data_IF_117729359684
#
_entry.id   IF_117729359684
#
_cell.length_a   1.000
_cell.length_b   1.000
_cell.length_c   1.000
_cell.angle_alpha   90.00
_cell.angle_beta   90.00
_cell.angle_gamma   90.00
#
_symmetry.space_group_name_H-M   'P 1'
#
loop_
_entity.id
_entity.type
_entity.pdbx_description
1 polymer ?
#
# COMPACT_ATOMS: atom_id res chain seq x y z
N UNK A 1 -3.37 -21.88 -19.22
CA UNK A 1 -4.44 -20.66 -18.34
C UNK A 1 -3.55 -19.71 -17.98
N UNK A 2 -3.38 -18.35 -18.53
CA UNK A 2 -2.81 -17.16 -18.25
C UNK A 2 -3.04 -16.82 -16.64
N UNK A 3 -2.86 -17.24 -15.34
CA UNK A 3 -3.36 -16.63 -13.97
C UNK A 3 -3.27 -15.31 -14.57
N UNK A 4 -3.90 -14.28 -14.67
CA UNK A 4 -3.90 -13.25 -14.94
C UNK A 4 -3.96 -12.87 -13.27
N UNK A 5 -2.27 -11.85 -13.40
CA UNK A 5 -1.50 -11.16 -12.53
C UNK A 5 -2.25 -10.03 -12.24
N UNK A 6 -2.95 -10.19 -11.06
CA UNK A 6 -3.64 -9.41 -10.31
C UNK A 6 -2.53 -8.39 -10.13
N UNK A 7 -3.08 -7.17 -10.04
CA UNK A 7 -2.31 -6.23 -9.22
C UNK A 7 -1.93 -6.08 -7.86
N UNK A 8 -0.88 -6.12 -7.46
CA UNK A 8 -0.51 -6.57 -6.11
C UNK A 8 -0.88 -5.93 -4.59
N UNK A 9 -1.38 -4.33 -5.34
CA UNK A 9 -2.40 -3.47 -4.23
C UNK A 9 -3.87 -4.12 -3.86
N UNK A 10 -4.21 -4.83 -4.91
CA UNK A 10 -5.46 -5.85 -4.62
C UNK A 10 -5.03 -6.72 -3.38
N UNK A 11 -4.03 -7.24 -3.01
CA UNK A 11 -3.45 -8.38 -2.38
C UNK A 11 -3.80 -8.20 -0.80
N UNK A 12 -3.33 -6.78 -0.79
CA UNK A 12 -4.08 -5.94 0.92
C UNK A 12 -5.22 -5.55 1.39
N UNK A 13 -6.19 -5.82 0.24
CA UNK A 13 -7.66 -5.65 0.59
C UNK A 13 -8.75 -6.49 0.76
N UNK A 14 -9.16 -6.41 1.69
CA UNK A 14 -10.82 -8.08 2.02
C UNK A 14 -11.77 -7.64 0.79
N UNK A 15 -12.56 -8.72 0.78
CA UNK A 15 -13.48 -8.63 -0.19
C UNK A 15 -14.50 -7.33 -0.27
N UNK A 16 -15.18 -6.88 1.11
CA UNK A 16 -15.49 -5.78 1.11
C UNK A 16 -15.12 -4.46 1.12
N UNK A 17 -13.74 -4.55 1.00
CA UNK A 17 -13.05 -3.34 0.71
C UNK A 17 -12.75 -3.52 -1.20
N UNK A 18 -12.78 -4.64 -1.59
CA UNK A 18 -12.81 -4.66 -3.43
C UNK A 18 -14.76 -4.25 -3.70
N UNK A 19 -15.28 -4.58 -3.04
CA UNK A 19 -16.95 -4.38 -3.56
C UNK A 19 -17.12 -2.72 -3.11
N UNK A 20 -16.90 -2.02 -2.02
CA UNK A 20 -16.72 -0.71 -1.77
C UNK A 20 -16.01 0.29 -2.90
N UNK A 21 -14.91 -0.42 -3.53
CA UNK A 21 -14.09 0.37 -4.19
C UNK A 21 -14.99 0.35 -5.94
N UNK A 22 -15.31 -1.08 -6.22
CA UNK A 22 -16.30 -1.19 -7.46
C UNK A 22 -17.51 0.03 -6.98
N UNK A 23 -18.19 0.01 -6.08
CA UNK A 23 -19.51 0.61 -6.17
C UNK A 23 -19.07 2.27 -6.56
N UNK A 24 -18.15 2.16 -5.47
CA UNK A 24 -17.27 3.97 -5.65
C UNK A 24 -17.55 4.33 -7.18
N UNK A 25 -16.43 3.60 -7.57
CA UNK A 25 -16.09 3.83 -9.22
C UNK A 25 -17.29 3.52 -10.08
N UNK A 26 -18.17 2.79 -9.66
CA UNK A 26 -19.98 3.08 -10.68
C UNK A 26 -21.18 4.24 -10.27
N UNK A 27 -20.22 4.83 -8.92
CA UNK A 27 -20.93 5.96 -8.94
C UNK A 27 -20.13 6.98 -9.14
N UNK A 28 -18.92 6.89 -10.20
CA UNK A 28 -17.89 7.96 -9.94
C UNK A 28 -17.03 8.92 -9.01
N UNK A 29 -17.04 8.27 -8.22
CA UNK A 29 -16.58 8.36 -6.74
C UNK A 29 -17.32 9.09 -5.69
N UNK A 30 -18.37 9.50 -5.96
CA UNK A 30 -19.31 10.24 -4.92
C UNK A 30 -19.10 9.94 -4.13
N UNK A 31 -18.59 9.89 -2.54
CA UNK A 31 -19.11 10.23 -1.04
C UNK A 31 -20.09 10.15 -0.61
N UNK A 32 -20.60 11.11 -1.50
CA UNK A 32 -22.49 11.69 -1.31
C UNK A 32 -23.42 10.98 -1.63
N UNK A 33 -23.00 10.22 -3.22
CA UNK A 33 -23.68 9.09 -3.34
C UNK A 33 -23.72 7.36 -2.42
N UNK A 34 -22.22 7.10 -2.04
CA UNK A 34 -22.06 6.37 -1.63
C UNK A 34 -22.56 5.74 -0.25
N UNK A 35 -22.75 7.06 0.42
CA UNK A 35 -23.37 7.46 1.87
C UNK A 35 -24.74 7.00 1.83
N UNK A 36 -25.22 7.14 0.77
CA UNK A 36 -26.98 6.92 0.06
C UNK A 36 -27.08 5.87 0.64
N UNK A 37 -26.34 5.06 -0.10
CA UNK A 37 -26.33 3.76 -1.31
C UNK A 37 -25.81 2.64 0.48
N UNK A 38 -25.10 2.81 1.27
CA UNK A 38 -24.79 2.36 2.37
C UNK A 38 -25.40 2.56 3.28
N UNK A 39 -26.63 3.49 3.21
CA UNK A 39 -27.30 4.25 3.81
C UNK A 39 -26.43 4.96 5.84
N UNK A 40 -25.37 5.21 5.25
CA UNK A 40 -24.77 5.77 6.93
C UNK A 40 -24.46 7.50 6.02
N UNK A 41 -23.69 8.17 6.80
CA UNK A 41 -23.09 9.43 7.21
C UNK A 41 -21.96 9.71 5.99
N UNK A 42 -22.08 10.71 5.15
CA UNK A 42 -20.59 10.57 4.90
C UNK A 42 -19.34 10.74 5.12
N UNK A 43 -19.11 11.73 6.56
CA UNK A 43 -17.56 11.34 7.39
C UNK A 43 -17.33 9.28 7.69
N UNK A 44 -18.58 8.54 7.59
CA UNK A 44 -18.48 7.32 7.80
C UNK A 44 -17.43 6.96 6.63
N UNK A 45 -18.68 7.15 5.47
CA UNK A 45 -18.21 6.55 4.12
C UNK A 45 -16.64 7.10 3.90
N UNK A 46 -16.14 8.38 4.57
CA UNK A 46 -15.02 9.33 4.14
C UNK A 46 -13.90 8.06 4.51
N UNK A 47 -14.29 7.79 6.29
CA UNK A 47 -13.24 7.12 6.93
C UNK A 47 -12.82 5.91 6.35
N UNK A 48 -13.55 5.14 5.63
CA UNK A 48 -13.92 4.09 5.07
C UNK A 48 -12.90 3.67 3.95
N UNK A 49 -12.91 4.95 2.54
CA UNK A 49 -12.09 5.27 1.98
C UNK A 49 -10.83 5.44 2.28
N UNK A 50 -10.61 6.42 3.59
CA UNK A 50 -9.31 6.61 3.46
C UNK A 50 -8.57 5.52 4.41
N UNK A 51 -9.05 4.46 5.22
CA UNK A 51 -8.67 3.43 5.50
C UNK A 51 -8.52 2.68 3.99
N UNK A 52 -8.79 2.35 2.99
CA UNK A 52 -8.88 1.38 1.88
C UNK A 52 -7.17 2.03 1.64
N UNK A 53 -7.27 3.31 1.08
CA UNK A 53 -6.13 4.25 0.62
C UNK A 53 -4.90 3.98 1.41
N UNK A 54 -4.97 4.04 2.96
CA UNK A 54 -4.11 3.24 3.57
C UNK A 54 -3.43 2.47 3.54
N UNK A 55 -4.15 1.05 3.25
CA UNK A 55 -3.81 -0.22 2.98
C UNK A 55 -2.88 -0.55 2.07
N UNK A 56 -3.66 0.80 0.80
CA UNK A 56 -3.01 0.34 -0.38
C UNK A 56 -1.64 1.10 -0.17
N UNK A 57 -1.44 2.15 0.36
CA UNK A 57 -0.16 2.69 0.79
C UNK A 57 1.09 1.89 1.21
N UNK A 58 0.31 1.57 2.52
CA UNK A 58 1.12 0.25 3.03
C UNK A 58 1.63 -0.24 2.30
N UNK A 59 0.91 -1.32 1.36
CA UNK A 59 1.37 -2.60 0.47
C UNK A 59 2.15 -1.85 -0.56
N UNK A 60 2.36 -0.68 -0.66
CA UNK A 60 2.79 0.14 -1.97
C UNK A 60 4.44 0.07 -1.24
N UNK A 61 4.70 0.63 -0.64
CA UNK A 61 5.66 0.89 0.91
C UNK A 61 6.40 -0.27 0.98
N UNK A 62 5.45 -1.79 1.22
CA UNK A 62 6.35 -3.12 1.78
C UNK A 62 6.52 -3.42 0.35
N UNK A 63 6.72 -2.69 -1.09
CA UNK A 63 7.07 -3.20 -2.00
C UNK A 63 7.96 -2.00 -3.12
N UNK A 64 8.24 -0.89 -2.17
CA UNK A 64 9.23 -0.40 -1.76
C UNK A 64 10.29 -0.69 -1.15
N UNK A 65 10.04 -1.51 -0.30
CA UNK A 65 11.57 -2.40 0.69
C UNK A 65 11.93 -3.62 -0.12
N UNK A 66 11.73 -4.18 -0.93
CA UNK A 66 12.73 -4.91 -1.77
C UNK A 66 14.08 -4.38 -1.91
N UNK A 67 14.22 -3.43 -2.07
CA UNK A 67 15.80 -3.14 -2.29
C UNK A 67 16.17 -3.05 -0.57
N UNK A 68 15.72 -2.69 0.29
CA UNK A 68 16.32 -2.94 1.53
C UNK A 68 16.41 -4.28 2.07
N UNK A 69 15.38 -5.13 1.58
CA UNK A 69 15.62 -6.94 1.70
C UNK A 69 16.84 -6.99 1.09
N UNK A 70 16.92 -6.87 0.12
CA UNK A 70 18.41 -7.14 -0.82
C UNK A 70 19.37 -6.81 -0.18
N UNK A 71 19.54 -6.00 0.37
CA UNK A 71 20.81 -5.20 1.01
C UNK A 71 20.86 -5.70 2.52
N UNK A 72 19.72 -6.26 3.24
CA UNK A 72 19.75 -6.77 4.21
C UNK A 72 20.44 -8.18 4.32
N UNK A 73 20.11 -9.13 2.60
CA UNK A 73 20.17 -10.50 2.55
C UNK A 73 21.77 -10.43 1.85
N UNK A 74 22.55 -9.33 1.46
CA UNK A 74 23.50 -9.06 0.79
C UNK A 74 24.78 -9.15 2.31
N UNK A 75 23.89 -8.50 3.49
CA UNK A 75 24.82 -8.25 4.87
C UNK A 75 24.76 -9.86 5.65
N UNK A 76 23.83 -10.60 5.27
CA UNK A 76 23.80 -11.90 6.17
C UNK A 76 24.47 -12.95 5.30
N UNK A 77 24.48 -12.75 3.83
CA UNK A 77 25.76 -13.44 2.75
C UNK A 77 27.12 -13.49 3.38
N UNK A 78 27.16 -11.74 4.04
CA UNK A 78 28.91 -11.49 4.21
C UNK A 78 29.65 -11.14 3.04
N UNK A 79 28.46 -10.46 2.14
CA UNK A 79 29.00 -10.09 0.86
C UNK A 79 29.70 -8.36 1.45
N UNK A 80 28.46 -7.76 1.95
CA UNK A 80 28.94 -6.65 2.68
C UNK A 80 29.06 -6.41 4.17
N UNK A 81 29.66 -5.22 4.88
CA UNK A 81 29.98 -5.91 6.14
C UNK A 81 27.91 -4.54 6.78
N UNK A 82 28.00 -5.04 8.09
CA UNK A 82 26.80 -4.81 8.47
C UNK A 82 26.73 -2.96 8.50
N UNK A 83 27.95 -2.36 8.56
CA UNK A 83 27.27 -0.74 8.69
C UNK A 83 27.31 -0.05 7.43
N UNK A 84 27.95 -0.74 6.24
CA UNK A 84 28.17 -0.37 4.86
C UNK A 84 26.54 -1.14 4.94
N UNK A 85 25.91 -1.87 4.75
CA UNK A 85 24.46 -1.68 4.67
C UNK A 85 23.58 -1.01 5.34
N UNK A 86 23.63 -0.80 6.66
CA UNK A 86 23.23 0.47 7.13
C UNK A 86 23.22 1.59 6.44
N UNK A 87 24.04 1.72 6.11
CA UNK A 87 24.28 3.55 5.65
C UNK A 87 24.06 3.45 4.25
N UNK A 88 24.02 2.22 3.11
CA UNK A 88 23.08 2.26 2.25
C UNK A 88 21.23 2.50 2.35
N UNK A 89 21.12 1.36 3.21
CA UNK A 89 19.49 1.58 3.61
C UNK A 89 19.29 3.11 3.76
N UNK A 90 19.90 3.62 5.39
CA UNK A 90 19.54 5.02 5.47
C UNK A 90 19.33 5.97 4.57
N UNK A 91 20.70 6.17 3.28
CA UNK A 91 20.57 7.08 2.76
C UNK A 91 19.52 6.94 1.21
N UNK A 92 19.31 5.75 1.24
CA UNK A 92 17.68 5.42 0.27
C UNK A 92 16.81 5.89 1.16
N UNK A 93 16.48 5.60 2.37
CA UNK A 93 15.33 6.08 3.17
C UNK A 93 15.46 7.58 2.99
N UNK A 94 16.36 8.25 2.93
CA UNK A 94 16.19 9.66 2.94
C UNK A 94 16.02 10.68 1.53
N UNK A 95 16.49 9.56 0.44
CA UNK A 95 15.64 9.90 -0.84
C UNK A 95 14.19 9.89 -1.32
N UNK A 96 13.71 8.75 -0.43
CA UNK A 96 12.64 8.50 -0.46
C UNK A 96 11.38 9.07 0.54
N UNK A 97 12.14 10.46 1.10
CA UNK A 97 11.27 10.99 1.69
C UNK A 97 10.55 10.49 3.44
N UNK A 98 11.31 9.21 3.19
CA UNK A 98 10.28 8.46 4.37
C UNK A 98 11.17 8.70 6.07
N UNK A 99 12.10 9.67 6.07
CA UNK A 99 12.19 10.76 7.41
C UNK A 99 12.37 12.25 6.96
N UNK A 100 11.42 12.61 7.97
CA UNK A 100 10.93 13.43 8.42
C UNK A 100 10.71 13.63 9.99
#
# INVERSE_FOLDING_TARGET
MTMEKLPNWLSSLDYEDIEFIKKFILTSGSLKNIAKIYEVSYPTVRLRLDKIIQKIEINDKKLNEPFISFIKELSLDEKIDLDTAKLIINEYKKEKGEEK
#
